data_IF_353146967152
#
_entry.id   IF_353146967152
#
_cell.length_a   1.000
_cell.length_b   1.000
_cell.length_c   1.000
_cell.angle_alpha   90.00
_cell.angle_beta   90.00
_cell.angle_gamma   90.00
#
_symmetry.space_group_name_H-M   'P 1'
#
loop_
_entity.id
_entity.type
_entity.pdbx_description
1 polymer ?
#
# COMPACT_ATOMS: atom_id res chain seq x y z
N UNK A 1 21.36 43.95 -30.54
CA UNK A 1 20.42 44.25 -28.93
C UNK A 1 18.97 43.75 -29.19
N UNK A 2 18.61 43.43 -30.04
CA UNK A 2 17.10 43.09 -30.01
C UNK A 2 17.28 41.47 -30.19
N UNK A 3 17.61 40.80 -30.61
CA UNK A 3 17.65 39.62 -31.20
C UNK A 3 18.40 38.54 -29.95
N UNK A 4 19.28 38.95 -29.19
CA UNK A 4 19.69 38.24 -27.93
C UNK A 4 18.86 38.82 -26.62
N UNK A 5 18.24 39.28 -26.47
CA UNK A 5 17.30 39.41 -25.41
C UNK A 5 15.87 38.87 -25.73
N UNK A 6 15.56 38.05 -27.03
CA UNK A 6 14.57 37.07 -27.56
C UNK A 6 15.01 35.96 -26.98
N UNK A 7 16.48 35.40 -27.50
CA UNK A 7 17.05 33.87 -26.73
C UNK A 7 17.02 33.83 -25.41
N UNK A 8 17.51 34.87 -24.67
CA UNK A 8 17.42 34.68 -23.22
C UNK A 8 16.32 34.89 -22.70
N UNK A 9 15.14 35.05 -23.33
CA UNK A 9 13.37 35.07 -22.50
C UNK A 9 13.67 33.65 -23.32
N UNK A 10 13.57 33.21 -24.05
CA UNK A 10 12.99 32.06 -24.74
C UNK A 10 13.90 31.03 -23.88
N UNK A 11 14.90 30.80 -24.09
CA UNK A 11 15.77 29.84 -22.58
C UNK A 11 15.67 29.90 -21.50
N UNK A 12 15.22 31.16 -20.42
CA UNK A 12 14.52 31.06 -19.25
C UNK A 12 12.88 30.36 -19.30
N UNK A 13 12.26 30.30 -20.43
CA UNK A 13 10.99 29.94 -20.67
C UNK A 13 11.46 28.49 -20.43
N UNK A 14 12.14 27.94 -21.47
CA UNK A 14 12.30 26.78 -21.80
C UNK A 14 12.71 25.93 -20.69
N UNK A 15 13.56 26.34 -19.69
CA UNK A 15 14.25 25.65 -18.27
C UNK A 15 13.25 25.74 -17.34
N UNK A 16 12.28 26.61 -17.23
CA UNK A 16 11.18 26.77 -16.67
C UNK A 16 9.87 25.90 -16.58
N UNK A 17 9.37 25.59 -18.43
CA UNK A 17 8.75 24.57 -18.06
C UNK A 17 9.25 23.32 -18.27
N UNK A 18 10.71 23.23 -18.58
CA UNK A 18 11.06 21.92 -17.96
C UNK A 18 11.51 21.56 -17.19
N UNK A 19 11.53 22.08 -15.76
CA UNK A 19 11.54 22.15 -14.29
C UNK A 19 10.08 22.02 -14.00
N UNK A 20 9.28 22.69 -14.85
CA UNK A 20 7.88 22.35 -14.16
C UNK A 20 7.43 20.94 -14.65
N UNK A 21 7.90 20.51 -15.93
CA UNK A 21 7.36 18.94 -16.34
C UNK A 21 7.96 17.96 -15.38
N UNK A 22 9.00 18.52 -15.11
CA UNK A 22 10.05 17.46 -13.92
C UNK A 22 8.84 17.18 -12.27
N UNK A 23 8.70 18.06 -12.18
CA UNK A 23 7.63 17.87 -11.01
C UNK A 23 6.58 17.51 -11.42
N UNK A 24 6.24 16.63 -12.51
CA UNK A 24 4.99 16.34 -12.25
C UNK A 24 5.11 14.24 -12.48
N UNK A 25 6.48 14.11 -12.43
CA UNK A 25 6.63 12.99 -12.89
C UNK A 25 6.73 11.85 -11.32
N UNK A 26 6.41 12.88 -10.07
CA UNK A 26 6.41 12.07 -8.85
C UNK A 26 5.25 11.75 -8.44
N UNK A 27 4.54 10.68 -9.23
CA UNK A 27 3.36 9.82 -9.17
C UNK A 27 4.19 9.17 -7.06
N UNK A 28 3.44 9.41 -5.71
CA UNK A 28 3.95 8.60 -4.95
C UNK A 28 3.95 7.26 -5.25
N UNK A 29 4.87 6.39 -5.79
CA UNK A 29 4.60 4.68 -5.90
C UNK A 29 4.71 4.60 -4.65
N UNK A 30 3.27 4.13 -4.05
CA UNK A 30 3.06 3.69 -2.99
C UNK A 30 4.00 2.40 -2.57
N UNK A 31 4.87 2.48 -1.58
CA UNK A 31 6.12 1.23 -1.37
C UNK A 31 5.64 -0.09 -0.56
N UNK A 32 4.09 -0.20 -1.11
CA UNK A 32 3.36 -1.73 -0.63
C UNK A 32 2.45 -1.83 -1.33
N UNK A 33 2.16 -3.16 -2.30
CA UNK A 33 1.12 -3.80 -2.64
C UNK A 33 0.62 -4.34 -1.33
N UNK A 34 -1.08 -4.14 -1.01
CA UNK A 34 -1.68 -4.92 0.14
C UNK A 34 -2.84 -5.46 -0.61
N UNK A 35 -3.21 -7.05 -0.21
CA UNK A 35 -4.07 -7.80 -1.07
C UNK A 35 -4.97 -8.53 -0.19
N UNK A 36 -6.20 -9.00 -0.12
CA UNK A 36 -7.32 -9.33 0.85
C UNK A 36 -7.39 -10.56 -0.02
N UNK A 37 -7.72 -11.75 0.77
CA UNK A 37 -8.40 -12.89 0.51
C UNK A 37 -9.39 -13.51 1.65
N UNK A 38 -10.20 -14.43 1.54
CA UNK A 38 -11.05 -15.24 2.37
C UNK A 38 -11.25 -16.80 1.80
N UNK A 39 -11.05 -17.46 2.71
CA UNK A 39 -11.27 -18.74 3.08
C UNK A 39 -12.08 -19.51 3.91
N UNK A 40 -13.02 -20.08 3.31
CA UNK A 40 -13.31 -20.87 2.00
C UNK A 40 -13.91 -19.67 1.11
N UNK A 41 -13.13 -19.73 -0.55
CA UNK A 41 -13.67 -18.31 -1.47
C UNK A 41 -14.64 -18.39 -1.91
N UNK A 42 -15.67 -19.31 -1.70
CA UNK A 42 -17.04 -19.31 -1.91
C UNK A 42 -17.58 -19.81 -0.60
N UNK A 43 -18.52 -18.88 0.14
CA UNK A 43 -19.53 -19.47 1.80
C UNK A 43 -20.78 -19.42 1.03
N UNK A 44 -21.88 -20.23 1.13
CA UNK A 44 -23.15 -20.39 0.51
C UNK A 44 -24.14 -19.98 2.07
N UNK A 45 -23.29 -20.22 3.00
CA UNK A 45 -24.10 -20.13 4.37
C UNK A 45 -23.13 -19.46 5.78
N UNK A 46 -23.72 -18.92 6.64
CA UNK A 46 -22.59 -18.67 7.52
C UNK A 46 -21.68 -19.70 8.17
N UNK A 47 -20.57 -19.23 8.87
CA UNK A 47 -19.74 -20.30 9.64
C UNK A 47 -18.51 -19.69 9.17
N UNK A 48 -17.77 -20.45 10.00
CA UNK A 48 -16.00 -20.28 10.15
C UNK A 48 -15.57 -20.09 9.19
N UNK A 49 -14.36 -19.05 8.97
CA UNK A 49 -13.83 -19.21 7.98
C UNK A 49 -12.49 -17.89 7.96
N UNK A 50 -11.37 -18.24 7.36
CA UNK A 50 -9.97 -17.30 7.09
C UNK A 50 -9.57 -16.39 6.24
N UNK A 51 -9.45 -14.99 6.99
CA UNK A 51 -9.26 -13.34 6.29
C UNK A 51 -7.85 -13.27 6.38
N UNK A 52 -7.69 -13.73 4.96
CA UNK A 52 -5.37 -13.14 4.91
C UNK A 52 -5.38 -12.18 4.34
N UNK A 53 -4.83 -11.46 4.86
CA UNK A 53 -3.96 -9.89 3.76
C UNK A 53 -2.65 -10.21 3.86
N UNK A 54 -1.82 -9.75 2.61
CA UNK A 54 -1.09 -9.67 2.47
C UNK A 54 -0.45 -8.52 1.73
N UNK A 55 0.60 -8.13 2.39
CA UNK A 55 1.83 -6.78 2.12
C UNK A 55 2.69 -7.53 1.32
N UNK A 56 2.99 -6.67 0.07
CA UNK A 56 4.37 -6.97 -0.73
C UNK A 56 5.05 -5.56 -0.14
N UNK A 57 6.63 -5.33 0.21
CA UNK A 57 6.95 -4.23 -0.31
C UNK A 57 7.78 -4.36 -1.52
N UNK A 58 7.45 -2.93 -2.10
CA UNK A 58 7.43 -2.94 -3.86
C UNK A 58 8.29 -1.92 -3.63
N UNK A 59 9.41 -1.36 -2.70
CA UNK A 59 10.82 -1.17 -2.72
C UNK A 59 11.62 -1.93 -3.39
N UNK A 60 12.54 -1.46 -4.00
CA UNK A 60 13.74 -2.19 -4.64
C UNK A 60 14.69 -2.09 -3.49
N UNK A 61 15.56 -3.34 -3.51
CA UNK A 61 16.46 -3.36 -2.57
C UNK A 61 17.92 -2.80 -3.54
N UNK A 62 18.62 -2.47 -2.57
CA UNK A 62 19.68 -1.50 -3.29
C UNK A 62 20.93 -2.44 -3.12
N UNK A 63 21.64 -2.09 -3.87
CA UNK A 63 22.72 -2.73 -4.77
C UNK A 63 23.30 -3.71 -3.40
N UNK A 64 23.64 -2.85 -2.14
CA UNK A 64 24.27 -3.43 -1.08
C UNK A 64 23.42 -4.14 0.08
N UNK A 65 22.20 -4.60 -0.82
CA UNK A 65 21.37 -5.62 0.41
C UNK A 65 20.24 -4.52 1.13
N UNK A 66 20.70 -3.35 1.22
CA UNK A 66 19.64 -2.35 2.21
C UNK A 66 18.41 -1.93 1.54
N UNK A 67 17.74 -1.15 1.72
CA UNK A 67 16.33 -1.10 1.25
C UNK A 67 15.64 -0.41 2.46
N UNK A 68 14.51 0.26 2.04
CA UNK A 68 13.38 0.65 2.82
C UNK A 68 12.19 -0.31 3.32
N UNK A 69 12.60 -1.14 4.81
CA UNK A 69 11.53 -1.59 5.51
C UNK A 69 10.17 -1.16 5.39
N UNK A 70 9.57 -2.29 5.36
CA UNK A 70 8.21 -1.81 5.51
C UNK A 70 7.96 -2.40 6.82
N UNK A 71 7.60 -1.44 8.25
CA UNK A 71 7.38 -1.38 9.66
C UNK A 71 6.27 -1.24 10.69
N UNK A 72 6.03 -1.60 11.80
CA UNK A 72 4.84 -1.07 12.87
C UNK A 72 3.34 -1.19 11.58
N UNK A 73 3.11 -2.78 11.24
CA UNK A 73 2.22 -3.06 10.65
C UNK A 73 1.03 -3.33 11.71
N UNK A 74 0.22 -2.39 11.39
CA UNK A 74 -0.83 -2.82 12.18
C UNK A 74 -2.47 -2.84 10.89
N UNK A 75 -3.73 -4.42 10.89
CA UNK A 75 -4.50 -4.09 10.31
C UNK A 75 -5.85 -4.09 11.65
N UNK A 76 -6.55 -3.25 11.27
CA UNK A 76 -8.03 -3.04 11.41
C UNK A 76 -8.50 -3.21 10.77
N UNK A 77 -10.08 -3.90 11.31
CA UNK A 77 -11.08 -4.64 10.45
C UNK A 77 -12.01 -3.90 10.86
N UNK A 78 -13.06 -3.85 9.94
CA UNK A 78 -14.50 -3.32 10.53
C UNK A 78 -15.27 -4.44 11.16
N UNK A 79 -15.00 -5.02 11.05
CA UNK A 79 -15.09 -6.54 11.81
C UNK A 79 -14.99 -6.50 13.55
N UNK A 80 -15.61 -6.82 14.64
CA UNK A 80 -15.69 -6.94 15.50
C UNK A 80 -14.95 -8.76 15.85
N UNK A 81 -14.14 -8.68 17.28
CA UNK A 81 -13.55 -9.94 17.31
C UNK A 81 -12.61 -10.39 16.31
N UNK A 82 -12.28 -9.68 15.30
CA UNK A 82 -10.97 -10.58 14.31
C UNK A 82 -9.93 -9.53 14.59
N UNK A 83 -8.84 -10.44 14.85
CA UNK A 83 -7.43 -9.87 15.51
C UNK A 83 -6.57 -10.45 14.30
N UNK A 84 -5.73 -9.84 13.97
CA UNK A 84 -4.44 -9.76 13.05
C UNK A 84 -3.39 -10.01 14.11
N UNK A 85 -2.39 -11.17 14.00
CA UNK A 85 -1.12 -10.70 14.67
C UNK A 85 -0.44 -10.75 13.86
N UNK A 86 0.36 -8.80 14.13
CA UNK A 86 1.08 -7.99 13.43
C UNK A 86 2.23 -7.64 14.29
N UNK A 87 2.47 -8.39 15.73
CA UNK A 87 3.53 -7.93 16.44
C UNK A 87 5.17 -8.04 16.04
N UNK A 88 6.00 -7.04 15.87
CA UNK A 88 7.21 -7.00 15.39
C UNK A 88 7.55 -7.39 14.38
N UNK A 89 6.52 -7.05 13.09
CA UNK A 89 6.47 -7.63 11.67
C UNK A 89 6.99 -6.20 11.09
N UNK A 90 8.10 -7.23 10.18
CA UNK A 90 8.99 -6.28 9.54
C UNK A 90 8.96 -7.33 7.63
N UNK A 91 8.93 -6.05 6.55
CA UNK A 91 8.95 -6.87 5.35
C UNK A 91 10.27 -6.00 4.56
N UNK A 92 11.03 -6.95 4.10
CA UNK A 92 12.22 -6.37 3.36
C UNK A 92 11.85 -6.02 2.24
N UNK A 93 12.63 -5.31 1.37
CA UNK A 93 12.53 -4.95 0.31
C UNK A 93 11.89 -5.68 -0.42
N UNK A 94 11.02 -6.34 -1.48
CA UNK A 94 10.46 -6.80 -2.63
C UNK A 94 10.34 -8.25 -1.87
N UNK A 95 10.14 -8.25 -0.52
CA UNK A 95 9.54 -9.18 0.12
C UNK A 95 7.63 -9.25 0.36
N UNK A 96 7.36 -10.03 0.77
CA UNK A 96 6.07 -10.16 1.10
C UNK A 96 5.60 -11.29 2.21
N UNK A 97 4.44 -10.89 3.19
CA UNK A 97 4.16 -11.30 4.23
C UNK A 97 2.54 -11.35 4.39
N UNK A 98 2.10 -12.07 5.05
CA UNK A 98 0.58 -12.70 5.25
C UNK A 98 0.33 -12.68 6.33
N UNK A 99 -0.49 -12.01 7.14
CA UNK A 99 -1.24 -12.13 7.87
C UNK A 99 -2.77 -12.96 8.12
N UNK A 100 -2.95 -13.54 8.84
CA UNK A 100 -4.23 -14.71 8.95
C UNK A 100 -5.14 -14.22 10.31
N UNK A 101 -6.51 -13.80 9.97
CA UNK A 101 -7.21 -14.10 11.11
C UNK A 101 -8.23 -15.08 11.16
N UNK A 102 -8.68 -15.90 12.02
CA UNK A 102 -10.02 -16.49 12.45
C UNK A 102 -11.76 -15.39 12.14
N UNK A 103 -12.38 -15.70 11.14
CA UNK A 103 -13.55 -15.41 11.68
C UNK A 103 -14.97 -15.71 11.23
N UNK A 104 -15.83 -15.87 11.92
CA UNK A 104 -17.21 -16.13 11.83
C UNK A 104 -17.99 -15.02 10.35
N UNK A 105 -18.26 -15.59 9.64
CA UNK A 105 -18.84 -14.90 8.72
C UNK A 105 -20.75 -15.25 8.90
N UNK A 106 -21.35 -14.19 9.07
CA UNK A 106 -22.80 -14.32 9.42
C UNK A 106 -23.43 -13.95 8.21
N UNK A 107 -24.76 -14.29 8.25
CA UNK A 107 -25.36 -14.25 6.82
C UNK A 107 -25.75 -12.92 5.74
N UNK A 108 -25.65 -11.54 6.44
CA UNK A 108 -25.65 -10.56 5.91
C UNK A 108 -24.18 -9.92 5.65
N UNK A 109 -22.79 -11.03 6.06
CA UNK A 109 -21.74 -10.57 6.06
C UNK A 109 -21.55 -11.55 4.15
N UNK A 110 -22.28 -12.42 3.99
CA UNK A 110 -22.20 -13.45 2.55
C UNK A 110 -22.53 -12.42 1.56
N UNK A 111 -21.85 -12.12 0.47
CA UNK A 111 -21.64 -11.00 -0.73
C UNK A 111 -21.70 -9.65 -0.18
N UNK A 112 -21.12 -9.35 0.98
CA UNK A 112 -20.64 -8.02 1.36
C UNK A 112 -19.73 -7.92 1.00
N UNK A 113 -19.18 -6.45 1.08
CA UNK A 113 -17.68 -5.90 0.76
C UNK A 113 -17.08 -5.76 2.07
N UNK A 114 -16.25 -6.29 3.06
CA UNK A 114 -15.80 -6.31 4.09
C UNK A 114 -14.44 -5.16 3.92
N UNK A 115 -14.18 -3.99 4.91
CA UNK A 115 -13.16 -3.13 4.89
C UNK A 115 -12.48 -3.64 5.97
N UNK A 116 -11.09 -3.08 5.77
CA UNK A 116 -9.85 -3.43 6.47
C UNK A 116 -8.37 -1.78 6.05
N UNK A 117 -8.16 -1.70 7.35
CA UNK A 117 -7.35 -0.37 7.32
C UNK A 117 -6.10 -1.22 7.54
N UNK A 118 -5.03 -0.88 6.51
CA UNK A 118 -3.51 -1.57 6.63
C UNK A 118 -2.88 -0.34 7.17
N UNK A 119 -1.93 0.10 7.89
CA UNK A 119 -1.49 0.78 8.80
C UNK A 119 -0.21 0.72 8.37
N UNK A 120 0.95 1.19 8.21
CA UNK A 120 2.95 0.40 8.30
C UNK A 120 3.13 2.37 8.28
N UNK A 121 4.85 1.72 8.79
CA UNK A 121 5.54 2.64 8.43
C UNK A 121 6.82 2.08 7.33
N UNK A 122 7.15 3.26 6.68
CA UNK A 122 8.19 3.16 5.82
C UNK A 122 8.78 3.90 5.72
N UNK A 123 10.20 3.71 6.55
CA UNK A 123 11.25 4.62 7.07
C UNK A 123 10.77 4.84 7.56
N UNK A 124 10.75 6.53 7.76
CA UNK A 124 9.85 7.43 8.61
C UNK A 124 8.40 8.37 8.32
N UNK A 125 8.21 7.49 7.33
CA UNK A 125 6.90 8.11 6.81
C UNK A 125 5.69 6.74 6.85
N UNK A 126 4.66 7.27 8.26
CA UNK A 126 3.57 6.38 8.27
C UNK A 126 2.46 6.83 7.27
N UNK A 127 1.95 5.26 6.76
CA UNK A 127 1.52 5.11 5.24
C UNK A 127 -0.03 4.24 6.14
N UNK A 128 -1.09 4.69 5.32
CA UNK A 128 -2.42 4.01 5.26
C UNK A 128 -2.82 3.50 3.95
N UNK A 129 -3.46 2.15 4.17
CA UNK A 129 -4.36 1.49 2.50
C UNK A 129 -5.47 0.78 3.01
N UNK A 130 -6.54 1.66 2.62
CA UNK A 130 -8.04 0.64 2.94
C UNK A 130 -7.48 -0.26 1.48
N UNK A 131 -8.09 -1.76 1.39
CA UNK A 131 -8.47 -2.78 1.27
C UNK A 131 -9.65 -3.50 1.41
N UNK A 132 -10.34 -4.15 1.02
CA UNK A 132 -11.85 -5.10 1.33
C UNK A 132 -11.75 -6.51 0.36
N UNK A 133 -12.45 -7.75 1.22
CA UNK A 133 -12.91 -8.89 0.98
C UNK A 133 -14.25 -8.58 -0.10
N UNK A 134 -14.16 -9.48 -0.25
CA UNK A 134 -15.97 -10.32 -1.08
C UNK A 134 -16.30 -11.32 -0.76
#
# INVERSE_FOLDING_TARGET
MKLEMRCLKFQKLLTAVLCLMLLTIFSPAYAAEVSASVLPVSMISAGDGTITITLKNTNEPAEDGSGTAITDISITPSIPDVYFDTAGASIAPGESKSFSAACYFSEDMLNASIPFTVSYTEGTRARSKDVSVK
#
